data_IF_899868956377
#
_entry.id   IF_899868956377
#
_cell.length_a   1.000
_cell.length_b   1.000
_cell.length_c   1.000
_cell.angle_alpha   90.00
_cell.angle_beta   90.00
_cell.angle_gamma   90.00
#
_symmetry.space_group_name_H-M   'P 1'
#
loop_
_entity.id
_entity.type
_entity.pdbx_description
1 polymer ?
#
# COMPACT_ATOMS: atom_id res chain seq x y z
N UNK A 1 -24.68 0.84 1.37
CA UNK A 1 -23.63 1.45 1.41
C UNK A 1 -22.32 1.06 1.83
N UNK A 2 -21.44 0.91 1.56
CA UNK A 2 -19.62 0.29 1.68
C UNK A 2 -18.92 0.82 2.92
N UNK A 3 -18.78 0.67 3.61
CA UNK A 3 -17.56 0.88 4.73
C UNK A 3 -15.80 0.95 4.43
N UNK A 4 -15.88 2.58 3.32
CA UNK A 4 -14.52 2.35 2.71
C UNK A 4 -13.18 2.43 3.69
N UNK A 5 -13.60 2.63 5.00
CA UNK A 5 -12.61 2.59 5.99
C UNK A 5 -12.12 0.94 6.32
N UNK A 6 -12.71 0.38 6.23
CA UNK A 6 -13.26 -0.88 6.39
C UNK A 6 -12.27 -2.03 5.61
N UNK A 7 -12.62 -1.05 3.69
CA UNK A 7 -12.15 -1.74 2.73
C UNK A 7 -10.52 -1.47 2.80
N UNK A 8 -10.43 -0.03 3.49
CA UNK A 8 -8.45 0.19 2.94
C UNK A 8 -7.81 -0.46 4.11
N UNK A 9 -8.45 -0.36 4.83
CA UNK A 9 -7.50 -1.19 6.26
C UNK A 9 -7.56 -2.74 5.68
N UNK A 10 -8.02 -3.25 5.45
CA UNK A 10 -8.09 -4.68 4.63
C UNK A 10 -7.07 -4.84 3.57
N UNK A 11 -7.28 -3.98 2.65
CA UNK A 11 -6.29 -3.68 1.78
C UNK A 11 -4.85 -2.98 1.82
N UNK A 12 -4.72 -2.68 3.32
CA UNK A 12 -3.60 -1.85 3.87
C UNK A 12 -2.91 -3.18 4.48
N UNK A 13 -3.51 -4.09 5.03
CA UNK A 13 -2.75 -5.08 5.53
C UNK A 13 -2.88 -5.73 4.71
N UNK A 14 -3.10 -6.41 3.59
CA UNK A 14 -2.55 -6.86 2.37
C UNK A 14 -1.36 -6.18 1.64
N UNK A 15 -1.83 -4.77 1.47
CA UNK A 15 -0.44 -4.28 0.70
C UNK A 15 1.04 -4.04 1.60
N UNK A 16 0.76 -4.45 2.80
CA UNK A 16 2.13 -4.30 3.65
C UNK A 16 2.65 -5.45 4.01
N UNK A 17 1.87 -6.95 4.06
CA UNK A 17 1.97 -8.19 4.34
C UNK A 17 2.27 -9.03 3.18
N UNK A 18 3.66 -9.53 2.30
CA UNK A 18 3.69 -9.79 1.31
C UNK A 18 3.56 -11.38 1.26
N UNK A 19 3.63 -11.88 2.45
CA UNK A 19 3.54 -12.82 3.12
C UNK A 19 2.11 -13.62 2.97
N UNK A 20 1.33 -13.18 3.48
CA UNK A 20 -0.26 -13.57 2.63
C UNK A 20 -0.72 -14.19 1.88
N UNK A 21 -1.38 -15.28 2.15
CA UNK A 21 -1.98 -16.36 0.95
C UNK A 21 -2.40 -15.23 -0.16
N UNK A 22 -3.43 -14.38 0.41
CA UNK A 22 -4.23 -13.59 -0.21
C UNK A 22 -3.45 -12.67 -0.77
N UNK A 23 -2.28 -11.70 -0.50
CA UNK A 23 -1.70 -11.44 -1.33
C UNK A 23 -0.63 -12.14 -2.15
N UNK A 24 -0.47 -13.21 -2.08
CA UNK A 24 0.38 -13.98 -2.95
C UNK A 24 -0.45 -13.92 -3.97
N UNK A 25 -1.87 -14.42 -3.80
CA UNK A 25 -2.92 -15.08 -5.03
C UNK A 25 -3.24 -14.22 -5.70
N UNK A 26 -3.94 -12.48 -5.20
CA UNK A 26 -3.89 -11.67 -6.13
C UNK A 26 -2.84 -11.35 -6.53
N UNK A 27 -1.24 -11.42 -6.70
CA UNK A 27 -0.22 -10.99 -7.25
C UNK A 27 -0.05 -12.28 -8.24
N UNK A 28 -0.66 -13.19 -8.37
CA UNK A 28 0.06 -14.10 -9.06
C UNK A 28 -2.07 -13.91 -10.33
N UNK A 29 -2.60 -13.49 -9.79
CA UNK A 29 -3.46 -13.47 -10.91
C UNK A 29 -3.62 -12.38 -11.07
N UNK A 30 -3.55 -10.73 -10.53
CA UNK A 30 -3.65 -9.57 -11.18
C UNK A 30 -2.32 -8.48 -11.38
N UNK A 31 -1.26 -9.22 -10.62
CA UNK A 31 -0.44 -7.88 -10.61
C UNK A 31 1.41 -8.98 -10.70
N UNK A 32 1.19 -10.36 -11.86
CA UNK A 32 2.45 -11.00 -11.94
C UNK A 32 3.64 -10.24 -11.95
N UNK A 33 4.78 -10.32 -11.04
CA UNK A 33 5.88 -9.55 -11.25
C UNK A 33 6.22 -8.24 -11.04
N UNK A 34 4.95 -7.71 -10.36
CA UNK A 34 4.77 -5.90 -10.11
C UNK A 34 4.21 -6.06 -8.44
N UNK A 35 3.33 -4.86 -8.16
CA UNK A 35 3.33 -4.75 -7.22
C UNK A 35 1.90 -4.01 -7.09
N UNK A 36 1.34 -3.70 -6.13
CA UNK A 36 0.19 -3.79 -5.55
C UNK A 36 -0.12 -2.01 -5.87
N UNK A 37 0.54 -1.43 -6.12
CA UNK A 37 0.67 0.31 -6.15
C UNK A 37 0.85 0.40 -7.77
N UNK A 38 1.04 -0.35 -8.29
CA UNK A 38 1.44 -0.17 -10.30
C UNK A 38 0.11 -1.21 -10.91
N UNK A 39 -0.77 -2.01 -9.78
CA UNK A 39 -1.46 -2.64 -10.62
C UNK A 39 -2.64 -2.11 -11.28
N UNK A 40 -3.26 -2.81 -12.75
CA UNK A 40 -4.14 -2.29 -13.24
C UNK A 40 -5.49 -2.89 -13.09
N UNK A 41 -6.58 -2.64 -13.77
CA UNK A 41 -7.47 -3.06 -13.56
C UNK A 41 -7.28 -4.51 -14.24
N UNK A 42 -7.05 -4.43 -15.30
CA UNK A 42 -6.85 -5.52 -16.46
C UNK A 42 -8.48 -5.65 -17.21
N UNK A 43 -8.76 -7.23 -18.00
CA UNK A 43 -9.21 -7.18 -19.02
C UNK A 43 -10.74 -7.28 -18.81
N UNK A 44 -10.89 -8.13 -17.14
CA UNK A 44 -12.70 -8.63 -16.76
C UNK A 44 -11.95 -8.82 -14.98
N UNK A 45 -11.80 -7.78 -14.61
CA UNK A 45 -11.62 -7.75 -12.97
C UNK A 45 -12.69 -7.95 -12.46
N UNK A 46 -12.15 -9.54 -11.24
CA UNK A 46 -13.54 -9.30 -10.13
C UNK A 46 -13.92 -8.15 -9.72
N UNK A 47 -15.21 -8.89 -9.18
CA UNK A 47 -15.87 -7.00 -8.24
C UNK A 47 -14.99 -7.09 -7.01
N UNK A 48 -14.23 -7.98 -6.20
CA UNK A 48 -13.52 -7.90 -4.94
C UNK A 48 -12.48 -7.15 -6.06
N UNK A 49 -12.03 -7.49 -6.84
CA UNK A 49 -10.41 -6.96 -7.35
C UNK A 49 -10.91 -4.85 -7.65
N UNK A 50 -12.13 -4.90 -8.30
CA UNK A 50 -12.59 -3.64 -8.17
C UNK A 50 -12.63 -2.76 -7.50
N UNK A 51 -13.54 -3.38 -6.23
CA UNK A 51 -13.38 -2.51 -5.01
C UNK A 51 -12.00 -2.15 -4.79
N UNK A 52 -11.15 -3.65 -4.52
CA UNK A 52 -9.52 -3.30 -3.63
C UNK A 52 -8.65 -2.20 -5.08
N UNK A 53 -8.99 -2.17 -5.78
CA UNK A 53 -8.57 -1.08 -6.46
C UNK A 53 -8.49 0.45 -6.28
N UNK A 54 -10.36 0.54 -6.49
CA UNK A 54 -11.12 1.38 -5.70
C UNK A 54 -10.56 1.88 -4.51
N UNK A 55 -9.70 1.34 -3.64
CA UNK A 55 -9.28 2.02 -2.39
C UNK A 55 -7.37 2.58 -3.07
N UNK A 56 -6.87 2.20 -3.94
CA UNK A 56 -5.61 1.79 -3.70
C UNK A 56 -5.03 3.51 -3.73
N UNK A 57 -6.65 4.42 -4.45
CA UNK A 57 -5.58 5.69 -4.23
C UNK A 57 -5.62 6.56 -2.67
N UNK A 58 -6.55 5.84 -1.84
CA UNK A 58 -6.57 6.12 -0.84
C UNK A 58 -5.45 5.23 0.51
N UNK A 59 -4.83 4.02 0.25
CA UNK A 59 -4.11 3.73 -0.16
C UNK A 59 -2.74 4.20 0.15
N UNK A 60 -2.39 4.36 -1.20
CA UNK A 60 -1.11 5.03 -1.42
C UNK A 60 -1.08 6.30 -0.90
N UNK A 61 -2.25 6.95 -1.04
CA UNK A 61 -2.48 8.80 0.00
C UNK A 61 -2.20 8.38 1.19
N UNK A 62 -2.29 7.39 2.28
CA UNK A 62 -1.94 7.11 3.40
C UNK A 62 -0.75 6.16 4.01
N UNK A 63 -0.25 5.29 2.33
CA UNK A 63 1.13 5.03 2.44
C UNK A 63 2.38 5.55 3.35
N UNK A 64 3.75 5.60 3.56
CA UNK A 64 4.57 6.25 4.19
C UNK A 64 5.39 5.44 4.34
N UNK A 65 6.75 5.73 3.77
CA UNK A 65 7.91 4.92 3.29
C UNK A 65 8.63 5.36 5.01
N UNK A 66 9.27 3.57 4.65
CA UNK A 66 9.50 3.07 6.46
C UNK A 66 11.04 3.49 5.98
N UNK A 67 12.37 3.33 6.20
CA UNK A 67 13.67 2.59 6.34
C UNK A 67 13.85 1.77 7.04
N UNK A 68 13.89 0.45 6.66
CA UNK A 68 14.71 -0.75 6.84
C UNK A 68 16.08 -0.74 7.35
N UNK A 69 17.06 -1.24 6.43
CA UNK A 69 18.49 -1.47 6.58
C UNK A 69 19.04 -0.18 6.33
N UNK A 70 18.25 0.46 5.17
CA UNK A 70 19.14 1.91 4.35
C UNK A 70 20.00 1.38 3.36
N UNK A 71 20.18 0.41 3.04
CA UNK A 71 20.89 0.14 2.10
C UNK A 71 20.46 -0.53 0.77
N UNK A 72 18.91 -0.01 0.40
CA UNK A 72 18.28 0.33 -0.75
C UNK A 72 17.12 1.52 -0.51
N UNK A 73 17.40 2.18 0.23
CA UNK A 73 16.37 3.62 0.71
C UNK A 73 16.85 4.63 -0.11
N UNK A 74 15.47 5.09 -1.65
CA UNK A 74 15.58 5.64 -2.31
C UNK A 74 15.33 7.00 -1.30
N UNK A 75 16.24 7.97 -1.55
CA UNK A 75 15.92 9.18 -0.35
C UNK A 75 14.91 10.16 -1.03
N UNK A 76 14.76 10.05 -2.51
CA UNK A 76 13.98 11.32 -3.34
C UNK A 76 12.79 11.07 -3.58
N UNK A 77 11.89 11.76 -3.63
CA UNK A 77 10.93 11.67 -4.16
C UNK A 77 10.07 10.57 -3.53
N UNK A 78 10.24 9.74 -2.98
CA UNK A 78 9.74 9.39 -1.28
C UNK A 78 8.26 10.14 -0.24
N UNK A 79 7.02 10.02 -0.76
CA UNK A 79 6.38 10.36 1.03
C UNK A 79 7.17 10.02 2.52
N UNK A 80 7.67 10.44 2.91
CA UNK A 80 8.31 10.70 4.21
C UNK A 80 7.59 10.98 5.25
N UNK A 81 7.53 10.07 6.63
CA UNK A 81 6.47 10.46 7.43
C UNK A 81 6.89 11.84 7.72
N UNK A 82 6.15 12.91 8.00
CA UNK A 82 5.82 14.37 8.40
C UNK A 82 6.87 14.53 9.58
N UNK A 83 8.08 15.24 9.54
CA UNK A 83 9.27 15.57 10.87
C UNK A 83 8.17 15.76 12.10
N UNK A 84 7.80 14.68 12.97
CA UNK A 84 7.45 15.38 14.29
C UNK A 84 8.02 16.67 14.47
N UNK A 85 6.90 17.65 14.77
CA UNK A 85 7.62 18.34 15.24
C UNK A 85 8.06 18.32 17.14
N UNK A 86 8.05 17.53 17.24
CA UNK A 86 7.74 17.19 18.68
C UNK A 86 9.43 16.74 19.25
N UNK A 87 10.30 16.18 18.58
CA UNK A 87 11.97 16.47 18.87
C UNK A 87 12.27 17.62 19.80
N UNK A 88 11.71 18.31 20.47
CA UNK A 88 12.16 19.52 21.39
C UNK A 88 13.16 18.89 22.13
N UNK A 89 14.81 18.68 21.86
CA UNK A 89 15.15 18.58 23.11
C UNK A 89 15.61 19.76 23.69
N UNK A 90 14.56 19.75 24.84
CA UNK A 90 14.63 20.13 26.17
C UNK A 90 16.41 20.35 26.33
N UNK A 91 17.27 21.07 26.11
CA UNK A 91 18.67 21.80 26.49
C UNK A 91 18.58 22.76 27.88
#
# INVERSE_FOLDING_TARGET
EYNEALLAKQASRNATEPDLLLYQVLRQWYFPGSNFVVAEPGRSPSFTWRSLLGTKELLVAGLRWRIGDGLTAWIVDQPWLPRLQTFELLS
#
